data_IF_782228486768
#
_entry.id   IF_782228486768
#
_cell.length_a   1.000
_cell.length_b   1.000
_cell.length_c   1.000
_cell.angle_alpha   90.00
_cell.angle_beta   90.00
_cell.angle_gamma   90.00
#
_symmetry.space_group_name_H-M   'P 1'
#
loop_
_entity.id
_entity.type
_entity.pdbx_description
1 polymer ?
#
# COMPACT_ATOMS: atom_id res chain seq x y z
N UNK A 1 -6.77 -15.67 12.83
CA UNK A 1 -6.00 -15.87 13.73
C UNK A 1 -4.72 -16.85 13.88
N UNK A 2 -3.78 -16.33 14.61
CA UNK A 2 -2.60 -17.14 14.48
C UNK A 2 -2.80 -18.21 15.61
N UNK A 3 -2.38 -19.28 15.37
CA UNK A 3 -2.59 -20.35 16.24
C UNK A 3 -0.89 -21.76 16.01
N UNK A 4 -0.61 -21.96 17.23
CA UNK A 4 0.52 -22.74 17.24
C UNK A 4 0.07 -24.14 17.11
N UNK A 5 0.68 -24.88 16.15
CA UNK A 5 0.06 -26.13 15.79
C UNK A 5 1.24 -27.11 16.73
N UNK A 6 0.92 -27.80 17.61
CA UNK A 6 1.76 -29.37 17.91
C UNK A 6 1.13 -30.37 17.41
N UNK A 7 2.37 -31.03 16.48
CA UNK A 7 1.51 -32.90 16.36
C UNK A 7 1.93 -33.25 17.24
N UNK A 8 1.49 -34.62 18.09
CA UNK A 8 2.62 -35.68 18.36
C UNK A 8 2.48 -36.74 17.80
N UNK A 9 3.30 -37.53 17.33
CA UNK A 9 3.18 -38.76 17.06
C UNK A 9 3.21 -39.67 17.82
N UNK A 10 2.69 -40.77 18.17
CA UNK A 10 3.12 -41.97 19.42
C UNK A 10 3.47 -43.18 18.86
N UNK A 11 4.34 -43.88 18.98
CA UNK A 11 4.99 -44.87 18.48
C UNK A 11 5.43 -45.88 20.23
N UNK A 12 5.11 -46.79 19.87
CA UNK A 12 5.50 -47.98 21.50
C UNK A 12 6.75 -47.83 21.58
N UNK A 13 7.90 -46.97 21.37
CA UNK A 13 9.57 -46.83 21.67
C UNK A 13 9.50 -45.98 21.83
N UNK A 14 9.22 -44.60 22.16
CA UNK A 14 9.38 -43.30 22.75
C UNK A 14 8.33 -41.89 22.18
N UNK A 15 8.26 -41.24 22.91
CA UNK A 15 8.00 -39.92 22.94
C UNK A 15 8.98 -39.03 22.61
N UNK A 16 9.41 -38.79 20.70
CA UNK A 16 9.80 -37.07 20.62
C UNK A 16 8.80 -35.89 20.48
N UNK A 17 8.67 -34.94 21.10
CA UNK A 17 7.84 -34.12 20.30
C UNK A 17 8.87 -33.05 19.60
N UNK A 18 8.20 -32.97 18.40
CA UNK A 18 8.31 -31.87 17.51
C UNK A 18 8.82 -30.53 17.75
N UNK A 19 9.64 -29.67 17.22
CA UNK A 19 9.94 -28.82 17.77
C UNK A 19 8.72 -27.86 17.64
N UNK A 20 8.07 -26.88 18.39
CA UNK A 20 7.45 -25.79 17.72
C UNK A 20 7.27 -25.42 16.43
N UNK A 21 6.49 -25.16 15.44
CA UNK A 21 6.26 -24.51 14.05
C UNK A 21 5.34 -23.28 14.22
N UNK A 22 5.79 -22.63 14.14
CA UNK A 22 5.16 -20.98 13.42
C UNK A 22 4.96 -20.86 12.53
N UNK A 23 3.45 -21.03 12.53
CA UNK A 23 2.46 -20.60 11.06
C UNK A 23 2.28 -19.68 11.07
N UNK A 24 3.03 -18.59 10.38
CA UNK A 24 2.58 -16.92 10.05
C UNK A 24 1.72 -16.78 9.00
N UNK A 25 0.47 -16.58 9.25
CA UNK A 25 -0.39 -16.56 8.18
C UNK A 25 0.41 -14.99 7.25
N UNK A 26 0.67 -15.13 5.75
CA UNK A 26 0.94 -14.27 5.36
C UNK A 26 -0.44 -13.54 4.48
N UNK A 27 -0.50 -12.12 4.82
CA UNK A 27 -1.89 -11.54 4.04
C UNK A 27 -1.29 -10.66 3.10
N UNK A 28 -2.02 -10.92 2.14
CA UNK A 28 -1.73 -9.90 0.70
C UNK A 28 -1.93 -8.32 0.80
N UNK A 29 -1.75 -7.72 0.36
CA UNK A 29 -1.42 -5.89 -0.07
C UNK A 29 -2.91 -5.96 -0.85
N UNK A 30 -3.80 -4.78 0.30
CA UNK A 30 -4.60 -4.37 0.50
C UNK A 30 -5.11 -2.53 -0.30
N UNK A 31 -5.46 -2.52 -1.23
CA UNK A 31 -5.99 -0.95 -1.13
C UNK A 31 -7.67 -0.66 -0.89
N UNK A 32 -7.68 -0.23 0.56
CA UNK A 32 -9.01 -0.07 0.71
C UNK A 32 -9.51 1.31 0.85
N UNK A 33 -8.74 2.19 0.35
CA UNK A 33 -9.57 3.54 0.20
C UNK A 33 -8.66 4.34 -0.83
N UNK A 34 -8.83 5.00 -2.02
CA UNK A 34 -8.60 6.16 -2.44
C UNK A 34 -8.95 7.38 -2.76
N UNK A 35 -8.71 8.85 -2.40
CA UNK A 35 -9.19 9.88 -2.44
C UNK A 35 -8.20 11.07 -2.93
N UNK A 36 -8.72 11.74 -4.34
CA UNK A 36 -10.52 11.96 -4.64
C UNK A 36 -10.30 9.91 -5.03
N UNK A 37 -11.43 9.92 -5.80
CA UNK A 37 -11.60 8.74 -6.56
C UNK A 37 -11.83 9.12 -7.87
N UNK A 38 -11.11 9.12 -8.78
CA UNK A 38 -11.04 8.61 -9.95
C UNK A 38 -9.77 8.42 -11.16
N UNK A 39 -9.91 7.55 -11.66
CA UNK A 39 -8.88 7.30 -13.33
C UNK A 39 -8.52 8.71 -13.79
N UNK A 40 -9.00 9.88 -13.79
CA UNK A 40 -8.96 11.23 -14.32
C UNK A 40 -9.67 12.20 -13.44
N UNK A 41 -8.31 13.16 -12.44
CA UNK A 41 -8.69 14.44 -12.15
C UNK A 41 -8.39 15.99 -12.82
N UNK A 42 -9.22 16.75 -12.82
CA UNK A 42 -9.04 18.12 -13.10
C UNK A 42 -8.84 19.20 -12.21
N UNK A 43 -8.10 19.84 -12.26
CA UNK A 43 -6.89 20.60 -10.88
C UNK A 43 -7.53 21.66 -11.18
N UNK A 44 -7.58 22.98 -10.99
CA UNK A 44 -7.65 24.45 -11.21
C UNK A 44 -5.69 25.03 -10.64
N UNK A 45 -5.49 25.66 -11.19
CA UNK A 45 -4.17 26.68 -10.74
C UNK A 45 -4.50 27.23 -9.88
N UNK A 46 -3.69 27.50 -9.12
CA UNK A 46 -3.89 27.84 -7.87
C UNK A 46 -4.76 27.26 -6.32
N UNK A 47 -5.46 26.20 -6.93
CA UNK A 47 -6.07 25.64 -5.75
C UNK A 47 -5.30 24.81 -5.23
N UNK A 48 -5.43 24.52 -3.59
CA UNK A 48 -5.10 22.96 -2.72
C UNK A 48 -5.76 21.94 -3.80
N UNK A 49 -4.62 21.11 -3.51
CA UNK A 49 -5.11 19.46 -3.57
C UNK A 49 -4.71 18.28 -2.87
N UNK A 50 -5.18 17.41 -2.79
CA UNK A 50 -4.43 15.87 -2.29
C UNK A 50 -4.62 14.61 -3.07
N UNK A 51 -4.26 13.46 -2.87
CA UNK A 51 -4.08 12.50 -3.61
C UNK A 51 -3.97 11.55 -1.61
N UNK A 52 -5.02 10.80 -1.44
CA UNK A 52 -4.86 9.87 -0.25
C UNK A 52 -5.12 8.60 -0.36
N UNK A 53 -3.78 7.35 0.15
CA UNK A 53 -4.21 6.00 0.10
C UNK A 53 -4.30 5.09 1.11
N UNK A 54 -5.22 4.92 1.20
CA UNK A 54 -5.14 3.50 2.49
C UNK A 54 -4.35 2.04 1.74
N UNK A 55 -3.68 1.99 2.68
CA UNK A 55 -3.29 0.47 1.92
C UNK A 55 -2.77 -0.08 3.40
N UNK A 56 -2.95 -1.26 3.19
CA UNK A 56 -3.66 -2.35 4.46
C UNK A 56 -2.76 -3.44 4.28
N UNK A 57 -2.14 -4.86 4.73
CA UNK A 57 -1.84 -6.03 4.77
C UNK A 57 -1.05 -6.06 6.46
N UNK A 58 -1.05 -7.53 6.04
CA UNK A 58 -0.56 -7.89 7.71
C UNK A 58 0.88 -7.43 7.78
N UNK A 59 1.87 -8.17 7.05
CA UNK A 59 2.77 -7.40 6.89
C UNK A 59 2.50 -5.84 6.24
N UNK A 60 3.37 -4.95 6.96
CA UNK A 60 3.48 -3.45 6.16
C UNK A 60 4.34 -3.48 4.67
N UNK A 61 3.32 -3.09 3.53
CA UNK A 61 3.96 -3.27 2.19
C UNK A 61 4.88 -1.93 2.14
N UNK A 62 5.96 -2.20 1.42
CA UNK A 62 6.66 -1.27 0.55
C UNK A 62 5.83 -0.11 0.06
N UNK A 63 5.86 1.21 -0.05
CA UNK A 63 4.74 1.92 -0.94
C UNK A 63 5.89 3.05 -1.46
N UNK A 64 5.26 3.07 -3.00
CA UNK A 64 6.31 4.21 -3.66
C UNK A 64 4.96 4.86 -4.32
N UNK A 65 4.98 6.07 -4.96
CA UNK A 65 4.56 7.19 -5.63
C UNK A 65 5.11 7.46 -7.03
N UNK A 66 4.53 6.57 -8.26
CA UNK A 66 5.58 7.74 -9.29
C UNK A 66 4.86 8.65 -9.75
N UNK A 67 5.33 9.74 -10.18
CA UNK A 67 4.19 10.65 -10.91
C UNK A 67 5.29 10.57 -13.02
N UNK A 68 4.91 10.20 -13.68
CA UNK A 68 5.15 10.22 -14.90
C UNK A 68 6.39 9.00 -14.40
N UNK A 69 6.41 8.04 -14.08
CA UNK A 69 7.70 6.90 -14.19
C UNK A 69 8.64 7.56 -12.96
N UNK A 70 8.60 8.97 -12.91
CA UNK A 70 9.22 9.41 -11.17
C UNK A 70 9.10 9.28 -10.30
N UNK A 71 10.02 8.55 -9.73
CA UNK A 71 9.34 8.77 -7.76
C UNK A 71 9.27 10.35 -7.04
N UNK A 72 8.29 10.52 -6.67
CA UNK A 72 7.62 11.27 -5.81
C UNK A 72 7.59 10.64 -4.66
N UNK A 73 7.53 11.98 -3.79
CA UNK A 73 7.65 11.74 -2.19
C UNK A 73 5.81 11.92 -1.83
N UNK A 74 6.00 10.96 -0.88
CA UNK A 74 4.49 11.70 -0.08
C UNK A 74 4.92 12.79 0.94
N UNK A 75 3.68 13.42 0.97
CA UNK A 75 3.78 14.62 2.34
C UNK A 75 3.35 14.21 3.77
N UNK A 76 2.83 12.87 4.06
CA UNK A 76 2.60 12.48 5.27
C UNK A 76 2.22 11.16 4.50
N UNK A 77 2.72 10.39 5.92
CA UNK A 77 2.07 8.67 5.94
C UNK A 77 2.43 8.20 7.54
N UNK A 78 1.25 7.89 7.84
CA UNK A 78 0.67 7.58 9.28
C UNK A 78 -0.43 6.39 8.99
N UNK A 79 0.74 5.32 9.90
CA UNK A 79 0.44 3.87 9.43
C UNK A 79 -0.60 3.58 8.26
N UNK A 80 -1.17 3.05 7.70
CA UNK A 80 -1.61 2.45 6.39
C UNK A 80 -1.71 4.12 5.77
N UNK A 81 -2.33 4.95 6.37
CA UNK A 81 -2.83 6.07 5.38
C UNK A 81 -1.77 6.89 4.97
N UNK A 82 -1.20 7.29 3.65
CA UNK A 82 -0.24 7.65 2.35
C UNK A 82 -0.94 9.10 2.34
N UNK A 83 -0.49 10.21 1.94
CA UNK A 83 -0.82 11.42 1.67
C UNK A 83 0.00 11.57 0.61
N UNK A 84 -0.68 12.44 -0.16
CA UNK A 84 0.82 13.73 -1.25
C UNK A 84 -0.04 14.73 -1.77
N UNK A 85 0.38 15.85 -0.76
CA UNK A 85 -0.62 17.29 -0.85
C UNK A 85 0.18 17.88 -1.76
N UNK A 86 -0.52 18.81 -2.58
CA UNK A 86 -0.01 20.06 -3.11
C UNK A 86 -0.85 21.85 -3.03
N UNK A 87 0.09 22.06 -2.28
CA UNK A 87 -0.27 23.61 -1.69
C UNK A 87 -1.24 24.31 -2.84
N UNK A 88 -0.45 24.50 -3.39
CA UNK A 88 -0.72 25.08 -4.96
C UNK A 88 -0.64 24.84 -6.13
N UNK A 89 -1.82 24.28 -6.82
CA UNK A 89 -1.43 23.56 -8.22
C UNK A 89 -0.97 24.77 -9.22
N UNK A 90 -0.19 23.86 -10.12
CA UNK A 90 0.62 24.88 -10.87
C UNK A 90 0.72 23.45 -11.92
N UNK A 91 0.65 24.05 -13.25
CA UNK A 91 0.90 23.35 -14.85
C UNK A 91 1.98 22.20 -14.47
N UNK A 92 2.94 22.00 -13.83
CA UNK A 92 3.94 21.48 -13.50
C UNK A 92 3.32 20.04 -12.58
N UNK A 93 2.28 20.12 -11.85
CA UNK A 93 1.84 19.00 -11.27
C UNK A 93 0.98 18.28 -12.06
N UNK A 94 0.64 18.06 -13.02
CA UNK A 94 -0.03 17.74 -14.19
C UNK A 94 1.22 16.11 -14.60
N UNK A 95 0.19 15.21 -14.68
CA UNK A 95 0.89 13.73 -14.78
C UNK A 95 -0.09 12.89 -14.38
N UNK A 96 0.29 11.41 -14.73
CA UNK A 96 0.06 10.47 -14.15
C UNK A 96 0.86 9.66 -12.81
N UNK A 97 -0.19 9.66 -12.01
CA UNK A 97 0.57 8.93 -10.68
C UNK A 97 0.19 7.69 -10.36
N UNK A 98 0.80 7.25 -10.32
CA UNK A 98 1.48 5.42 -9.86
C UNK A 98 1.59 5.01 -8.67
N UNK A 99 0.83 4.81 -8.12
CA UNK A 99 1.07 3.94 -6.63
C UNK A 99 1.72 2.36 -6.98
N UNK A 100 2.17 2.01 -6.45
CA UNK A 100 3.11 0.82 -6.20
C UNK A 100 3.57 -0.08 -4.67
N UNK A 101 2.19 -0.91 -4.52
CA UNK A 101 2.53 -1.34 -2.74
C UNK A 101 2.69 -2.92 -3.07
N UNK A 102 3.73 -3.32 -2.63
CA UNK A 102 4.19 -4.71 -2.35
C UNK A 102 5.10 -4.94 -0.80
N UNK A 103 4.06 -6.32 -1.09
CA UNK A 103 4.71 -7.14 0.24
C UNK A 103 5.52 -8.34 -0.42
N UNK A 104 5.63 -9.15 0.79
CA UNK A 104 6.14 -10.77 0.29
C UNK A 104 5.59 -11.35 -0.54
N UNK A 105 4.20 -11.55 -0.26
CA UNK A 105 2.51 -12.20 -1.24
C UNK A 105 2.32 -11.66 -1.99
N UNK A 106 2.20 -10.43 -2.73
CA UNK A 106 1.50 -9.93 -3.66
C UNK A 106 2.10 -8.20 -3.63
N UNK A 107 1.82 -7.68 -4.72
CA UNK A 107 1.70 -6.21 -5.44
C UNK A 107 0.67 -6.09 -5.83
N UNK A 108 0.21 -4.43 -5.60
CA UNK A 108 -0.85 -3.31 -5.88
C UNK A 108 -0.67 -2.46 -6.56
N UNK A 109 -0.96 -2.21 -7.77
CA UNK A 109 -1.12 -0.93 -8.64
C UNK A 109 -2.32 -0.18 -8.69
N UNK A 110 -2.39 1.07 -8.42
CA UNK A 110 -2.92 1.57 -9.43
C UNK A 110 -2.66 3.50 -9.56
N UNK A 111 -3.86 4.22 -10.86
CA UNK A 111 -3.69 4.96 -11.16
C UNK A 111 -4.26 6.19 -10.83
N UNK A 112 -4.08 7.61 -11.10
CA UNK A 112 -4.77 8.77 -11.02
C UNK A 112 -3.75 9.83 -11.99
N UNK A 113 -4.71 9.63 -13.04
CA UNK A 113 -4.36 11.32 -13.65
C UNK A 113 -4.81 12.91 -13.42
N UNK A 114 -3.88 13.76 -13.17
CA UNK A 114 -4.21 14.64 -12.54
C UNK A 114 -3.40 15.53 -14.05
N UNK A 115 -4.94 16.76 -14.20
CA UNK A 115 -4.98 17.44 -15.67
C UNK A 115 -5.30 18.94 -14.91
N UNK A 116 -4.24 19.84 -15.49
CA UNK A 116 -3.92 21.00 -14.46
C UNK A 116 -5.14 22.02 -15.78
N UNK A 117 -6.04 22.81 -15.49
CA UNK A 117 -6.69 23.48 -16.35
C UNK A 117 -6.30 25.26 -15.64
N UNK A 118 -6.11 25.92 -16.71
CA UNK A 118 -6.15 27.68 -15.85
C UNK A 118 -6.77 27.97 -16.50
#
# INVERSE_FOLDING_TARGET
>A
SEGTYRVMLKNNLGETESTPCVLTVLEPVKLTKIAPTPEVVDLKVGEPFEISFDIGGKEAPKVQLLKDGKEVKFTSVEGTRHVYSVPEVKPEHQGVYKLIAKNKTSAEETNVTLNVTG
#
